data_IF_436957716851
#
_entry.id   IF_436957716851
#
_cell.length_a   1.000
_cell.length_b   1.000
_cell.length_c   1.000
_cell.angle_alpha   90.00
_cell.angle_beta   90.00
_cell.angle_gamma   90.00
#
_symmetry.space_group_name_H-M   'P 1'
#
loop_
_entity.id
_entity.type
_entity.pdbx_description
1 polymer ?
#
# COMPACT_ATOMS: atom_id res chain seq x y z
N UNK A 1 2.30 3.82 12.83
CA UNK A 1 2.62 2.56 11.88
C UNK A 1 1.25 2.21 11.91
N UNK A 2 0.56 2.29 10.14
CA UNK A 2 -1.01 2.06 10.26
C UNK A 2 -0.63 0.75 9.24
N UNK A 3 -1.46 -0.58 9.70
CA UNK A 3 -1.40 -1.85 9.45
C UNK A 3 -2.09 -1.65 7.88
N UNK A 4 -1.71 -2.36 6.66
CA UNK A 4 -2.31 -2.48 5.46
C UNK A 4 -3.51 -3.75 6.13
N UNK A 5 -4.54 -4.39 5.21
CA UNK A 5 -5.31 -3.16 5.23
C UNK A 5 -5.88 -1.52 5.24
N UNK A 6 -6.40 -2.23 6.57
CA UNK A 6 -6.53 -1.04 7.50
C UNK A 6 -6.28 0.42 7.20
N UNK A 7 -5.16 1.05 6.63
CA UNK A 7 -4.75 2.18 6.53
C UNK A 7 -5.69 2.49 5.38
N UNK A 8 -5.76 2.07 4.13
CA UNK A 8 -6.37 2.41 3.10
C UNK A 8 -7.75 2.13 3.09
N UNK A 9 -8.65 1.91 4.07
CA UNK A 9 -10.13 1.31 4.39
C UNK A 9 -10.35 2.31 3.64
N UNK A 10 -10.89 3.48 3.21
CA UNK A 10 -11.70 4.45 3.15
C UNK A 10 -11.59 4.49 1.10
N UNK A 11 -10.30 3.50 0.23
CA UNK A 11 -10.22 3.38 -0.59
C UNK A 11 -10.30 2.08 -1.00
N UNK A 12 -11.13 0.98 -0.20
CA UNK A 12 -10.60 -0.49 -0.65
C UNK A 12 -11.90 -0.56 -1.85
N UNK A 13 -11.22 -1.44 -2.98
CA UNK A 13 -11.21 -1.91 -3.90
C UNK A 13 -11.33 -1.09 -5.29
N UNK A 14 -10.60 0.10 -4.47
CA UNK A 14 -10.35 0.95 -5.59
C UNK A 14 -8.90 1.29 -6.41
N UNK A 15 -8.46 0.30 -5.67
CA UNK A 15 -6.65 0.06 -5.80
C UNK A 15 -5.88 -1.32 -6.33
N UNK A 16 -5.27 -1.74 -6.94
CA UNK A 16 -5.11 -3.26 -6.99
C UNK A 16 -3.57 -3.58 -6.44
N UNK A 17 -2.52 -2.06 -6.18
CA UNK A 17 -0.89 -2.40 -5.87
C UNK A 17 -0.79 -1.02 -4.90
N UNK A 18 0.04 -1.28 -3.81
CA UNK A 18 0.67 -0.45 -3.32
C UNK A 18 2.40 -0.81 -3.20
N UNK A 19 2.88 0.13 -3.67
CA UNK A 19 4.42 -0.01 -3.40
C UNK A 19 5.19 0.98 -2.38
N UNK A 20 6.95 0.10 -1.88
CA UNK A 20 7.01 0.73 -1.41
C UNK A 20 8.46 0.69 -1.78
N UNK A 21 9.78 1.54 -2.03
CA UNK A 21 11.12 1.49 -2.40
C UNK A 21 11.92 1.50 -0.79
N UNK A 22 12.70 0.28 -0.29
CA UNK A 22 13.34 0.43 1.18
C UNK A 22 14.49 0.70 0.48
N UNK A 23 15.37 2.16 0.26
CA UNK A 23 16.39 2.20 0.47
C UNK A 23 17.30 1.74 1.33
N UNK A 24 17.10 1.33 2.33
CA UNK A 24 17.91 0.91 2.96
C UNK A 24 18.37 -1.00 2.36
N UNK A 25 17.45 -1.32 1.92
CA UNK A 25 18.12 -2.87 1.21
C UNK A 25 17.76 -3.02 -0.28
N UNK A 26 17.91 -1.56 -0.69
CA UNK A 26 17.62 -1.52 -2.07
C UNK A 26 16.58 -2.55 -2.89
N UNK A 27 15.69 -2.56 -2.08
CA UNK A 27 14.43 -3.70 -2.60
C UNK A 27 13.11 -2.74 -3.11
N UNK A 28 12.58 -3.11 -4.02
CA UNK A 28 10.92 -3.28 -3.76
C UNK A 28 10.33 -4.02 -3.04
N UNK A 29 9.01 -3.34 -2.20
CA UNK A 29 8.08 -4.47 -0.96
C UNK A 29 7.08 -3.82 -1.78
N UNK A 30 5.69 -4.95 -1.69
CA UNK A 30 4.42 -4.30 -2.16
C UNK A 30 3.28 -4.86 -1.35
N UNK A 31 2.12 -4.53 -1.79
CA UNK A 31 0.65 -5.39 -1.11
C UNK A 31 0.19 -5.04 -2.23
N UNK A 32 -0.79 -6.01 -2.14
CA UNK A 32 -1.81 -6.61 -3.13
C UNK A 32 -3.32 -6.69 -1.91
N UNK A 33 -4.45 -6.43 -2.11
CA UNK A 33 -5.49 -6.69 -1.82
C UNK A 33 -5.95 -8.01 -2.08
N UNK A 34 -5.60 -8.16 -2.89
CA UNK A 34 -6.36 -9.54 -3.65
C UNK A 34 -5.57 -10.67 -3.80
N UNK A 35 -3.87 -10.18 -3.46
CA UNK A 35 -2.92 -11.57 -3.15
C UNK A 35 -2.27 -11.48 -2.11
N UNK A 36 -3.07 -11.15 -0.79
CA UNK A 36 -1.96 -10.70 0.54
C UNK A 36 -1.02 -11.67 1.22
N UNK A 37 -1.19 -13.09 0.40
CA UNK A 37 0.07 -13.63 1.04
C UNK A 37 1.51 -13.43 0.11
N UNK A 38 1.38 -12.82 -0.92
CA UNK A 38 2.43 -13.02 -1.41
C UNK A 38 2.60 -11.29 -1.05
N UNK A 39 2.08 -10.59 -0.70
CA UNK A 39 2.96 -9.41 -0.12
C UNK A 39 3.45 -9.25 0.99
N UNK A 40 4.99 -8.36 0.72
CA UNK A 40 5.32 -8.03 1.61
C UNK A 40 5.54 -6.80 2.71
N UNK A 41 4.57 -6.11 2.30
CA UNK A 41 4.59 -4.42 2.77
C UNK A 41 3.27 -4.45 3.39
N UNK A 42 3.57 -4.67 5.05
CA UNK A 42 2.53 -5.15 6.01
C UNK A 42 2.24 -3.29 6.48
N UNK A 43 3.17 -2.71 6.87
CA UNK A 43 2.74 -1.15 7.58
C UNK A 43 2.94 0.16 6.39
N UNK A 44 2.53 1.23 6.87
CA UNK A 44 2.41 2.41 6.37
C UNK A 44 3.48 2.85 7.50
N UNK A 45 4.20 3.69 7.14
CA UNK A 45 4.97 4.43 8.00
C UNK A 45 5.22 6.05 7.73
N UNK A 46 4.96 6.68 8.38
CA UNK A 46 5.19 8.06 8.21
C UNK A 46 6.35 8.80 7.75
N UNK A 47 6.67 9.32 6.62
CA UNK A 47 7.90 10.16 6.46
C UNK A 47 8.34 9.40 5.69
N UNK A 48 7.29 8.03 4.50
CA UNK A 48 7.88 7.25 3.85
C UNK A 48 6.95 7.20 2.54
N UNK A 49 7.23 7.50 1.37
CA UNK A 49 7.12 7.48 0.07
C UNK A 49 6.41 6.55 -0.45
N UNK A 50 4.78 6.26 -0.57
CA UNK A 50 4.65 5.72 -1.30
C UNK A 50 3.56 5.45 -2.90
N UNK A 51 3.33 4.42 -3.59
CA UNK A 51 2.65 4.64 -4.86
C UNK A 51 1.69 3.59 -4.80
N UNK A 52 0.54 4.30 -5.09
CA UNK A 52 -0.69 3.76 -5.01
C UNK A 52 -1.09 3.44 -6.61
N UNK A 53 -1.55 1.87 -7.28
CA UNK A 53 -1.99 2.13 -8.54
C UNK A 53 -3.53 2.02 -7.83
N UNK A 54 -3.67 2.86 -8.48
CA UNK A 54 -5.75 3.37 -8.81
C UNK A 54 -5.69 2.46 -10.13
N UNK A 55 -7.24 1.95 -9.75
CA UNK A 55 -8.34 1.68 -10.86
C UNK A 55 -9.11 1.64 -11.08
N UNK A 56 -9.78 2.68 -10.56
CA UNK A 56 -10.78 3.70 -10.34
C UNK A 56 -10.72 4.92 -9.77
N UNK A 57 -11.05 6.02 -9.91
CA UNK A 57 -11.00 7.48 -9.33
C UNK A 57 -11.72 7.56 -7.94
N UNK A 58 -11.43 7.76 -6.86
CA UNK A 58 -11.53 7.65 -5.53
C UNK A 58 -10.85 9.10 -4.79
N UNK A 59 -10.87 8.60 -3.03
CA UNK A 59 -10.61 9.65 -2.36
C UNK A 59 -9.90 9.46 -1.15
N UNK A 60 -8.48 8.65 -0.71
CA UNK A 60 -8.22 8.73 0.33
C UNK A 60 -8.78 9.88 1.35
N UNK A 61 -9.55 8.91 2.76
CA UNK A 61 -9.69 9.90 3.55
C UNK A 61 -9.14 9.07 4.96
N UNK A 62 -9.09 10.45 5.90
CA UNK A 62 -8.60 9.54 7.38
C UNK A 62 -9.38 9.96 8.10
#
# INVERSE_FOLDING_TARGET
NYTLPAALSSIDGSYDWVFYFNATTDTWQFYNPGMPQFSDLKTLEAGRGYFIQMNTNDTLSW
#
